data_IF_062700383758
#
_entry.id   IF_062700383758
#
_cell.length_a   1.000
_cell.length_b   1.000
_cell.length_c   1.000
_cell.angle_alpha   90.00
_cell.angle_beta   90.00
_cell.angle_gamma   90.00
#
_symmetry.space_group_name_H-M   'P 1'
#
loop_
_entity.id
_entity.type
_entity.pdbx_description
1 polymer ?
#
# COMPACT_ATOMS: atom_id res chain seq x y z
N UNK A 1 32.37 -1.24 -64.71
CA UNK A 1 31.40 -2.36 -63.79
C UNK A 1 31.63 -1.55 -61.90
N UNK A 2 33.09 -0.88 -61.64
CA UNK A 2 33.14 -0.86 -60.37
C UNK A 2 31.83 0.62 -59.37
N UNK A 3 31.82 1.80 -60.11
CA UNK A 3 30.78 2.89 -59.57
C UNK A 3 29.34 2.18 -58.89
N UNK A 4 28.86 1.47 -59.99
CA UNK A 4 27.42 1.10 -59.83
C UNK A 4 27.53 0.10 -58.52
N UNK A 5 28.20 -0.80 -58.15
CA UNK A 5 28.40 -1.60 -57.21
C UNK A 5 28.76 -1.62 -56.12
N UNK A 6 29.54 0.23 -55.75
CA UNK A 6 29.51 0.72 -55.06
C UNK A 6 28.34 1.79 -54.45
N UNK A 7 27.94 2.07 -55.62
CA UNK A 7 26.61 2.40 -54.74
C UNK A 7 25.09 2.13 -54.22
N UNK A 8 25.64 0.80 -54.82
CA UNK A 8 24.73 -0.39 -54.10
C UNK A 8 25.02 -0.71 -52.52
N UNK A 9 26.62 -0.21 -52.32
CA UNK A 9 26.97 -1.01 -50.92
C UNK A 9 26.51 0.23 -50.01
N UNK A 10 26.66 0.98 -50.67
CA UNK A 10 26.62 2.56 -49.49
C UNK A 10 25.00 2.11 -49.10
N UNK A 11 24.39 2.16 -50.60
CA UNK A 11 22.86 2.44 -50.42
C UNK A 11 22.44 1.53 -49.56
N UNK A 12 22.81 0.39 -49.12
CA UNK A 12 22.49 -0.92 -47.95
C UNK A 12 23.35 -0.42 -47.23
N UNK A 13 24.41 0.11 -47.08
CA UNK A 13 24.88 1.04 -45.53
C UNK A 13 24.05 1.42 -44.74
N UNK A 14 23.33 2.74 -45.70
CA UNK A 14 22.65 3.78 -45.35
C UNK A 14 21.54 3.12 -44.90
N UNK A 15 20.70 2.21 -45.37
CA UNK A 15 19.42 1.62 -44.99
C UNK A 15 19.58 0.90 -43.66
N UNK A 16 21.13 0.09 -43.74
CA UNK A 16 21.11 -0.38 -41.98
C UNK A 16 21.52 0.35 -40.92
N UNK A 17 21.93 1.92 -41.13
CA UNK A 17 22.26 2.61 -40.51
C UNK A 17 20.75 3.31 -40.35
N UNK A 18 19.93 3.25 -40.83
CA UNK A 18 18.54 4.31 -40.25
C UNK A 18 18.11 3.00 -39.85
N UNK A 19 17.74 1.77 -40.16
CA UNK A 19 16.96 0.98 -39.24
C UNK A 19 17.64 0.67 -37.87
N UNK A 20 18.74 0.84 -37.39
CA UNK A 20 19.73 0.50 -36.56
C UNK A 20 19.56 1.90 -35.60
N UNK A 21 19.23 3.57 -36.50
CA UNK A 21 18.28 4.24 -35.48
C UNK A 21 17.33 4.35 -35.19
N UNK A 22 16.40 3.63 -35.93
CA UNK A 22 14.68 3.31 -35.86
C UNK A 22 15.10 2.34 -34.44
N UNK A 23 15.04 1.60 -34.57
CA UNK A 23 15.38 0.40 -33.68
C UNK A 23 15.62 0.75 -32.20
N UNK A 24 16.70 1.57 -31.97
CA UNK A 24 17.41 2.36 -30.58
C UNK A 24 16.12 3.26 -30.38
N UNK A 25 15.51 4.16 -31.44
CA UNK A 25 14.66 4.82 -30.66
C UNK A 25 13.07 4.70 -30.47
N UNK A 26 13.09 3.34 -30.90
CA UNK A 26 11.98 2.64 -30.11
C UNK A 26 12.43 1.87 -29.15
N UNK A 27 13.21 1.46 -28.88
CA UNK A 27 13.88 0.48 -27.39
C UNK A 27 13.87 1.57 -26.50
N UNK A 28 14.62 2.84 -26.61
CA UNK A 28 14.72 3.69 -25.72
C UNK A 28 13.22 4.47 -25.49
N UNK A 29 12.13 4.53 -26.62
CA UNK A 29 10.69 4.58 -25.67
C UNK A 29 10.43 3.37 -25.24
N UNK A 30 9.90 2.42 -25.38
CA UNK A 30 9.82 1.20 -24.90
C UNK A 30 10.21 1.10 -23.25
N UNK A 31 11.73 1.28 -22.98
CA UNK A 31 12.00 1.70 -21.65
C UNK A 31 11.77 2.44 -21.13
N UNK A 32 11.66 3.45 -21.79
CA UNK A 32 10.69 4.65 -20.89
C UNK A 32 9.60 4.91 -20.65
N UNK A 33 8.99 4.07 -21.34
CA UNK A 33 7.30 3.43 -21.17
C UNK A 33 7.34 2.69 -20.11
N UNK A 34 8.32 1.74 -19.83
CA UNK A 34 8.47 0.71 -19.04
C UNK A 34 8.59 1.53 -17.22
N UNK A 35 9.52 2.16 -17.33
CA UNK A 35 9.80 2.88 -16.45
C UNK A 35 8.93 3.88 -15.42
N UNK A 36 8.39 4.60 -16.72
CA UNK A 36 6.88 5.22 -15.90
C UNK A 36 5.99 4.43 -15.63
N UNK A 37 5.88 3.18 -16.57
CA UNK A 37 4.65 2.52 -15.96
C UNK A 37 5.00 1.74 -14.11
N UNK A 38 6.47 1.52 -14.33
CA UNK A 38 6.77 0.54 -12.90
C UNK A 38 6.61 1.45 -11.98
N UNK A 39 7.21 3.28 -12.22
CA UNK A 39 6.98 4.06 -11.28
C UNK A 39 5.93 4.38 -10.54
N UNK A 40 4.77 4.29 -11.36
CA UNK A 40 2.96 4.60 -10.99
C UNK A 40 2.83 3.61 -10.39
N UNK A 41 2.97 2.02 -10.75
CA UNK A 41 2.70 1.01 -9.72
C UNK A 41 3.14 1.07 -8.37
N UNK A 42 4.62 1.36 -8.50
CA UNK A 42 4.99 1.61 -7.05
C UNK A 42 4.82 2.95 -6.13
N UNK A 43 4.51 3.89 -6.75
CA UNK A 43 3.68 4.75 -6.29
C UNK A 43 2.16 4.84 -5.64
N UNK A 44 1.30 3.87 -6.13
CA UNK A 44 0.04 3.23 -6.01
C UNK A 44 0.13 2.19 -4.81
N UNK A 45 1.15 1.17 -4.89
CA UNK A 45 1.46 0.32 -4.00
C UNK A 45 1.44 1.13 -2.38
N UNK A 46 2.59 1.53 -2.73
CA UNK A 46 2.90 2.86 -1.48
C UNK A 46 2.06 3.28 -0.94
N UNK A 47 0.98 4.07 -1.58
CA UNK A 47 -0.17 4.46 -1.02
C UNK A 47 -1.24 4.00 -0.30
N UNK A 48 -1.44 2.73 -1.19
CA UNK A 48 -2.10 1.58 -0.64
C UNK A 48 -1.31 1.06 0.83
N UNK A 49 -0.47 0.94 0.79
CA UNK A 49 0.24 0.15 2.34
C UNK A 49 -0.08 1.52 3.37
N UNK A 50 0.34 3.17 2.95
CA UNK A 50 0.29 3.88 4.03
C UNK A 50 -1.02 4.12 4.55
N UNK A 51 -2.24 3.80 3.08
CA UNK A 51 -3.63 4.21 3.75
C UNK A 51 -4.21 2.76 4.94
N UNK A 52 -3.87 1.50 4.27
CA UNK A 52 -3.78 0.39 5.49
C UNK A 52 -3.06 0.30 6.69
N UNK A 53 -1.77 0.80 6.59
CA UNK A 53 -1.00 1.33 8.29
C UNK A 53 -1.69 2.44 9.11
N UNK A 54 -2.74 3.20 8.41
CA UNK A 54 -3.86 4.50 8.93
C UNK A 54 -4.83 3.64 9.46
N UNK A 55 -5.47 3.12 8.98
CA UNK A 55 -6.43 2.30 9.20
C UNK A 55 -6.11 1.17 10.35
N UNK A 56 -5.60 0.15 10.30
CA UNK A 56 -4.93 -0.26 11.17
C UNK A 56 -5.09 0.35 12.47
N UNK A 57 -3.85 1.54 12.59
CA UNK A 57 -4.51 2.76 14.01
C UNK A 57 -5.14 3.10 14.28
N UNK A 58 -5.83 2.79 13.39
CA UNK A 58 -6.94 3.71 14.06
C UNK A 58 -8.16 2.73 14.71
N UNK A 59 -8.15 1.28 14.14
CA UNK A 59 -8.53 0.24 14.87
C UNK A 59 -7.99 -0.01 15.94
N UNK A 60 -6.78 0.32 15.99
CA UNK A 60 -5.92 0.01 17.40
C UNK A 60 -6.27 0.67 17.97
N UNK A 61 -6.74 1.94 18.37
CA UNK A 61 -6.98 3.42 18.57
C UNK A 61 -8.32 3.19 19.31
N UNK A 62 -9.42 2.40 18.48
CA UNK A 62 -10.56 1.87 18.94
C UNK A 62 -10.77 0.99 19.67
N UNK A 63 -9.69 -0.22 19.68
CA UNK A 63 -9.52 -1.45 20.41
C UNK A 63 -9.15 -0.84 21.76
N UNK A 64 -8.02 0.13 22.08
CA UNK A 64 -7.28 0.54 23.25
C UNK A 64 -8.70 1.38 23.80
N UNK A 65 -9.61 2.21 23.88
CA UNK A 65 -10.23 2.80 24.04
C UNK A 65 -11.62 2.01 24.37
N UNK A 66 -12.13 0.94 23.69
CA UNK A 66 -13.22 -0.05 23.58
C UNK A 66 -12.26 -0.91 25.29
N UNK A 67 -11.34 -1.38 25.27
CA UNK A 67 -10.72 -2.01 26.65
C UNK A 67 -10.85 -1.16 27.53
N UNK A 68 -10.70 0.21 27.64
CA UNK A 68 -10.94 0.88 28.98
C UNK A 68 -12.00 1.18 29.51
N UNK A 69 -13.08 1.10 28.50
CA UNK A 69 -14.74 1.40 28.71
C UNK A 69 -15.04 -0.05 29.12
N UNK A 70 -14.15 -1.00 28.49
CA UNK A 70 -15.20 -2.61 29.39
C UNK A 70 -14.71 -2.49 30.81
N UNK A 71 -13.19 -1.58 31.52
CA UNK A 71 -12.86 -2.37 32.33
C UNK A 71 -13.73 -1.43 33.33
N UNK A 72 -13.47 -0.11 32.61
CA UNK A 72 -14.53 0.77 33.55
C UNK A 72 -15.96 0.69 34.11
N UNK A 73 -16.95 -0.33 32.72
CA UNK A 73 -17.70 -0.71 33.14
C UNK A 73 -17.88 -2.01 34.04
N UNK A 74 -16.42 -2.88 34.22
CA UNK A 74 -16.01 -4.04 35.01
C UNK A 74 -16.12 -3.45 36.49
N UNK A 75 -15.63 -2.23 36.70
CA UNK A 75 -15.43 -1.77 37.99
C UNK A 75 -16.51 -1.16 38.59
N UNK A 76 -17.52 -0.87 37.90
CA UNK A 76 -19.07 -0.42 38.15
C UNK A 76 -19.30 -1.05 38.52
N UNK A 77 -19.71 -2.16 37.61
CA UNK A 77 -20.46 -3.54 38.15
C UNK A 77 -20.03 -4.14 39.28
N UNK A 78 -18.48 -4.59 39.78
CA UNK A 78 -17.98 -4.37 41.00
C UNK A 78 -18.50 -3.81 42.44
N UNK A 79 -18.54 -2.79 42.18
CA UNK A 79 -18.83 -1.63 43.16
C UNK A 79 -20.56 -2.01 43.57
N UNK A 80 -21.50 -2.16 42.19
CA UNK A 80 -22.96 -2.14 42.39
C UNK A 80 -22.96 -3.80 43.10
N UNK A 81 -22.09 -4.25 42.77
CA UNK A 81 -22.83 -5.89 43.37
C UNK A 81 -21.67 -6.22 44.84
N UNK A 82 -21.14 -5.22 45.27
CA UNK A 82 -20.22 -5.09 46.35
C UNK A 82 -21.08 -3.92 47.70
N UNK A 83 -21.99 -3.14 46.84
CA UNK A 83 -22.96 -1.95 47.77
C UNK A 83 -23.96 -3.11 47.46
N UNK A 84 -24.78 -3.89 46.82
CA UNK A 84 -26.08 -4.58 46.69
C UNK A 84 -25.63 -5.93 48.01
N UNK A 85 -24.37 -6.89 48.15
CA UNK A 85 -23.93 -6.97 49.58
C UNK A 85 -23.76 -6.82 51.12
N UNK A 86 -23.26 -5.38 50.95
CA UNK A 86 -23.61 -4.96 51.94
C UNK A 86 -24.89 -4.64 52.73
N UNK A 87 -26.30 -4.06 51.90
CA UNK A 87 -27.32 -3.39 51.69
C UNK A 87 -28.08 -4.90 52.65
N UNK A 88 -27.64 -6.29 51.75
CA UNK A 88 -28.59 -7.61 52.21
C UNK A 88 -28.18 -7.92 53.51
N UNK A 89 -26.67 -7.79 53.60
CA UNK A 89 -26.13 -8.01 54.84
C UNK A 89 -26.79 -7.08 56.23
N UNK A 90 -26.96 -5.42 55.81
CA UNK A 90 -28.28 -5.01 56.67
C UNK A 90 -29.13 -5.40 57.20
N UNK A 91 -29.82 -5.79 56.19
CA UNK A 91 -31.19 -6.68 56.46
C UNK A 91 -31.51 -8.04 57.17
N UNK A 92 -30.02 -8.36 57.41
CA UNK A 92 -30.05 -10.21 57.88
C UNK A 92 -30.17 -11.12 56.64
N UNK A 93 -30.21 -10.58 55.46
CA UNK A 93 -30.16 -11.48 54.31
C UNK A 93 -28.72 -12.05 53.67
N UNK A 94 -28.82 -12.53 52.80
CA UNK A 94 -27.23 -13.30 52.31
C UNK A 94 -27.87 -12.79 50.54
N UNK A 95 -26.79 -12.03 49.66
CA UNK A 95 -26.87 -12.03 48.16
C UNK A 95 -26.03 -13.34 47.58
#
# INVERSE_FOLDING_TARGET
MHKYTAALLAAFAATKDFAARIAERIRKFLVALHVASLKRLVFRTVERARRVDDDVRYHEAGAAEARIKSDEAWRHADGQLSAAKRDAAKHGTTL
#
